data_IF_704838963163
#
_entry.id   IF_704838963163
#
_cell.length_a   1.000
_cell.length_b   1.000
_cell.length_c   1.000
_cell.angle_alpha   90.00
_cell.angle_beta   90.00
_cell.angle_gamma   90.00
#
_symmetry.space_group_name_H-M   'P 1'
#
loop_
_entity.id
_entity.type
_entity.pdbx_description
1 polymer ?
#
# COMPACT_ATOMS: atom_id res chain seq x y z
N UNK A 1 8.55 -25.27 0.35
CA UNK A 1 8.92 -24.65 1.88
C UNK A 1 7.65 -23.60 1.96
N UNK A 2 6.72 -24.23 2.63
CA UNK A 2 5.66 -23.24 3.19
C UNK A 2 5.50 -22.38 4.44
N UNK A 3 5.96 -21.30 4.67
CA UNK A 3 5.98 -20.74 5.85
C UNK A 3 4.81 -20.85 6.81
N UNK A 4 4.50 -21.05 8.02
CA UNK A 4 3.23 -21.16 8.29
C UNK A 4 3.50 -20.25 9.66
N UNK A 5 2.32 -19.12 9.67
CA UNK A 5 2.45 -17.97 10.48
C UNK A 5 1.17 -17.81 11.46
N UNK A 6 0.62 -17.15 12.47
CA UNK A 6 -0.67 -16.90 12.82
C UNK A 6 -0.22 -15.03 13.11
N UNK A 7 -1.11 -14.13 12.68
CA UNK A 7 -1.08 -12.82 12.90
C UNK A 7 -2.52 -12.12 13.05
N UNK A 8 -2.63 -10.92 13.45
CA UNK A 8 -3.27 -10.37 14.27
C UNK A 8 -3.56 -8.95 13.67
N UNK A 9 -4.70 -8.06 13.26
CA UNK A 9 -4.42 -7.17 12.88
C UNK A 9 -5.38 -6.22 13.99
N UNK A 10 -5.39 -5.04 14.47
CA UNK A 10 -5.97 -4.04 14.95
C UNK A 10 -6.35 -2.84 14.17
N UNK A 11 -7.42 -1.85 14.75
CA UNK A 11 -8.05 -0.78 14.00
C UNK A 11 -7.39 0.08 13.50
N UNK A 12 -5.95 0.32 14.03
CA UNK A 12 -5.81 1.24 13.60
C UNK A 12 -4.31 0.58 12.40
N UNK A 13 -4.46 -0.41 12.13
CA UNK A 13 -3.60 -1.18 11.32
C UNK A 13 -2.19 -1.67 11.97
N UNK A 14 -2.03 -1.79 13.11
CA UNK A 14 -0.98 -2.64 13.94
C UNK A 14 -1.50 -4.09 13.87
N UNK A 15 -0.05 -4.81 13.22
CA UNK A 15 0.16 -6.08 13.26
C UNK A 15 0.96 -6.55 13.58
N UNK A 16 0.36 -7.69 14.64
CA UNK A 16 1.11 -8.67 15.64
C UNK A 16 1.41 -10.09 14.58
N UNK A 17 2.10 -10.38 14.85
CA UNK A 17 2.67 -12.01 13.69
C UNK A 17 3.79 -12.78 14.34
N UNK A 18 3.23 -13.68 14.47
CA UNK A 18 4.19 -15.16 14.82
C UNK A 18 4.59 -15.67 13.67
N UNK A 19 5.71 -16.42 13.31
CA UNK A 19 6.30 -17.76 12.87
C UNK A 19 6.53 -19.09 13.63
N UNK A 20 6.25 -20.04 12.95
CA UNK A 20 6.76 -20.93 13.25
C UNK A 20 8.90 -21.57 12.88
N UNK A 21 9.18 -22.62 13.75
CA UNK A 21 10.45 -22.66 13.62
C UNK A 21 10.97 -23.60 12.07
N UNK A 22 9.09 -24.44 12.32
CA UNK A 22 9.40 -25.92 11.49
C UNK A 22 8.51 -25.94 10.15
N UNK A 23 7.66 -24.83 10.11
CA UNK A 23 6.52 -24.80 9.91
C UNK A 23 5.73 -25.52 9.48
N UNK A 24 5.51 -25.57 11.14
CA UNK A 24 4.15 -26.23 11.66
C UNK A 24 3.34 -25.61 12.63
N UNK A 25 2.01 -25.89 12.43
CA UNK A 25 1.05 -25.09 13.36
C UNK A 25 1.53 -25.64 14.62
N UNK A 26 2.44 -26.96 14.79
CA UNK A 26 2.03 -27.17 16.55
C UNK A 26 3.26 -26.91 17.17
N UNK A 27 4.26 -26.74 16.56
CA UNK A 27 5.22 -26.05 17.08
C UNK A 27 6.10 -24.74 17.33
N UNK A 28 6.10 -24.07 18.31
CA UNK A 28 6.70 -22.65 18.76
C UNK A 28 5.30 -21.89 18.11
N UNK A 29 4.70 -22.47 18.13
CA UNK A 29 3.35 -21.08 17.41
C UNK A 29 1.88 -21.38 18.13
N UNK A 30 2.32 -20.55 19.17
CA UNK A 30 0.66 -20.19 20.32
C UNK A 30 -0.27 -19.46 19.83
N UNK A 31 0.06 -18.17 19.80
CA UNK A 31 -0.68 -17.22 18.80
C UNK A 31 0.17 -16.30 17.98
N UNK A 32 -0.16 -15.04 18.00
CA UNK A 32 0.05 -13.72 16.56
C UNK A 32 1.33 -12.84 17.58
N UNK A 33 1.24 -13.62 19.00
CA UNK A 33 2.37 -12.70 19.88
C UNK A 33 3.16 -13.90 20.60
N UNK A 34 3.13 -14.85 20.23
CA UNK A 34 3.65 -16.19 21.22
C UNK A 34 4.35 -17.15 20.24
N UNK A 35 5.38 -17.36 19.56
CA UNK A 35 5.98 -18.23 18.65
C UNK A 35 7.48 -18.24 18.89
N UNK A 36 7.98 -19.08 17.99
CA UNK A 36 9.39 -18.87 17.34
C UNK A 36 10.09 -17.34 16.70
N UNK A 37 9.67 -16.87 16.47
CA UNK A 37 10.15 -15.19 16.40
C UNK A 37 8.65 -14.41 16.08
N UNK A 38 8.14 -13.27 16.52
CA UNK A 38 7.46 -13.06 16.88
C UNK A 38 7.80 -11.42 16.08
N UNK A 39 6.99 -10.64 15.40
CA UNK A 39 7.10 -9.01 14.36
C UNK A 39 5.57 -8.35 15.36
N UNK A 40 5.96 -6.86 15.22
CA UNK A 40 5.00 -5.70 15.38
C UNK A 40 5.40 -4.90 14.40
N UNK A 41 4.53 -5.36 13.51
CA UNK A 41 4.63 -3.92 12.16
C UNK A 41 3.51 -2.89 12.64
N UNK A 42 3.92 -1.54 12.36
CA UNK A 42 3.20 -0.41 12.43
C UNK A 42 3.09 -0.25 10.76
N UNK A 43 1.76 0.69 10.70
CA UNK A 43 1.77 1.80 9.40
C UNK A 43 2.32 2.34 9.62
N UNK A 44 3.24 2.40 8.28
CA UNK A 44 4.21 3.64 8.15
C UNK A 44 3.19 4.86 7.75
N UNK A 45 3.22 5.88 8.40
CA UNK A 45 1.91 7.09 8.28
C UNK A 45 3.20 7.90 6.91
N UNK A 46 2.18 7.43 6.05
CA UNK A 46 2.04 8.74 4.58
C UNK A 46 2.87 10.24 4.88
N UNK A 47 3.66 10.81 4.32
CA UNK A 47 4.51 11.88 4.22
C UNK A 47 3.22 12.86 3.66
N UNK A 48 3.27 14.00 4.31
CA UNK A 48 2.50 15.15 3.55
C UNK A 48 2.91 15.54 1.70
N UNK A 49 2.24 15.85 0.92
CA UNK A 49 2.71 15.94 -0.64
C UNK A 49 3.17 17.64 -0.11
N UNK A 50 3.99 17.56 -1.16
CA UNK A 50 4.58 19.12 -1.36
C UNK A 50 3.34 19.59 -1.53
N UNK A 51 3.86 21.24 -1.19
CA UNK A 51 2.88 22.49 -1.41
C UNK A 51 2.25 22.41 -2.68
N UNK A 52 3.36 22.72 -3.73
CA UNK A 52 3.00 22.70 -5.00
C UNK A 52 2.07 21.42 -5.77
N UNK A 53 2.30 20.31 -5.24
CA UNK A 53 0.93 19.02 -5.31
C UNK A 53 -0.13 19.17 -4.74
N UNK A 54 -0.42 19.98 -3.23
CA UNK A 54 -1.43 19.90 -2.89
C UNK A 54 -2.66 21.04 -2.96
N UNK A 55 -1.93 22.06 -3.48
CA UNK A 55 -2.62 22.93 -3.93
C UNK A 55 -3.80 22.53 -5.52
N UNK A 56 -2.65 21.90 -6.32
CA UNK A 56 -3.16 21.44 -7.51
C UNK A 56 -4.59 21.08 -7.94
N UNK A 57 -5.22 21.62 -8.76
CA UNK A 57 -6.97 21.64 -8.84
C UNK A 57 -6.85 20.92 -9.93
N UNK A 58 -6.72 19.55 -10.41
CA UNK A 58 -6.56 18.10 -11.13
C UNK A 58 -7.58 16.93 -10.37
N UNK A 59 -7.84 16.47 -11.66
CA UNK A 59 -8.67 14.97 -11.37
C UNK A 59 -8.34 14.49 -12.27
N UNK A 60 -8.44 12.95 -12.23
CA UNK A 60 -8.31 11.70 -13.22
C UNK A 60 -9.68 11.89 -13.72
N UNK A 61 -9.72 11.34 -15.01
CA UNK A 61 -10.98 11.29 -15.86
C UNK A 61 -11.55 10.24 -14.79
N UNK A 62 -13.43 10.46 -14.89
CA UNK A 62 -14.48 9.78 -14.14
C UNK A 62 -14.36 7.93 -14.73
N UNK A 63 -13.95 8.04 -16.25
CA UNK A 63 -14.09 6.58 -16.13
C UNK A 63 -12.94 5.67 -16.25
N UNK A 64 -11.93 6.60 -15.62
CA UNK A 64 -11.08 5.55 -14.86
C UNK A 64 -11.09 5.17 -13.24
N UNK A 65 -12.20 6.03 -12.64
CA UNK A 65 -12.09 5.77 -11.29
C UNK A 65 -12.57 4.33 -11.05
N UNK A 66 -12.04 4.00 -9.82
CA UNK A 66 -12.72 2.18 -9.30
C UNK A 66 -11.32 1.63 -9.18
N UNK A 67 -11.66 0.13 -8.74
CA UNK A 67 -10.64 -0.77 -8.49
C UNK A 67 -10.64 -1.31 -9.79
N UNK A 68 -9.26 -1.47 -10.40
CA UNK A 68 -8.44 -2.41 -11.27
C UNK A 68 -7.83 -3.27 -10.61
N UNK A 69 -7.14 -4.32 -11.30
CA UNK A 69 -6.28 -5.16 -11.43
C UNK A 69 -5.02 -4.51 -10.77
N UNK A 70 -4.61 -4.56 -9.46
CA UNK A 70 -3.69 -3.73 -9.06
C UNK A 70 -3.27 -2.38 -9.08
N UNK A 71 -4.41 -1.83 -9.43
CA UNK A 71 -4.60 -0.42 -9.61
C UNK A 71 -5.88 0.26 -8.79
N UNK A 72 -6.30 1.01 -8.36
CA UNK A 72 -6.88 2.40 -7.51
C UNK A 72 -6.86 3.17 -7.99
N UNK A 73 -8.08 4.12 -8.46
CA UNK A 73 -7.86 5.29 -9.32
C UNK A 73 -8.75 6.06 -8.06
N UNK A 74 -9.10 7.11 -7.55
CA UNK A 74 -9.89 8.02 -6.36
C UNK A 74 -9.65 9.48 -6.81
N UNK A 75 -10.73 10.05 -7.54
CA UNK A 75 -10.74 11.49 -7.88
C UNK A 75 -8.65 12.31 -8.44
N UNK A 76 -8.08 12.61 -7.59
CA UNK A 76 -7.21 13.08 -8.04
C UNK A 76 -5.54 12.13 -8.16
N UNK A 77 -5.86 10.70 -7.51
CA UNK A 77 -5.13 9.69 -6.49
C UNK A 77 -4.94 8.58 -7.31
N UNK A 78 -4.41 7.75 -8.01
CA UNK A 78 -4.08 6.81 -8.66
C UNK A 78 -3.23 6.00 -7.31
N UNK A 79 -3.34 4.74 -7.24
CA UNK A 79 -2.28 3.95 -6.30
C UNK A 79 -2.10 2.67 -7.57
N UNK A 80 -0.86 2.05 -7.64
CA UNK A 80 -0.02 1.54 -8.11
C UNK A 80 0.32 -0.11 -7.38
N UNK A 81 0.11 -1.32 -7.68
CA UNK A 81 0.74 -2.63 -6.65
C UNK A 81 1.21 -3.18 -8.04
N UNK A 82 2.82 -2.75 -7.86
CA UNK A 82 3.85 -3.50 -8.80
C UNK A 82 3.88 -4.62 -8.26
N UNK A 83 4.00 -6.29 -9.56
CA UNK A 83 4.15 -7.72 -8.85
C UNK A 83 5.03 -7.78 -8.59
N UNK A 84 5.99 -7.18 -10.06
CA UNK A 84 7.45 -7.66 -10.07
C UNK A 84 8.34 -7.21 -9.13
N UNK A 85 8.09 -6.03 -8.81
CA UNK A 85 8.93 -5.22 -7.47
C UNK A 85 8.31 -5.28 -6.20
N UNK A 86 7.12 -5.62 -6.15
CA UNK A 86 6.49 -5.76 -4.56
C UNK A 86 6.41 -3.87 -4.11
N UNK A 87 6.61 -2.93 -5.24
CA UNK A 87 6.21 -1.46 -4.64
C UNK A 87 4.89 -1.03 -5.24
N UNK A 88 4.79 0.06 -3.90
CA UNK A 88 3.70 0.39 -4.56
C UNK A 88 3.75 1.95 -4.54
N UNK A 89 3.29 2.67 -5.53
CA UNK A 89 3.56 3.79 -6.40
C UNK A 89 2.22 4.38 -6.14
N UNK A 90 2.39 5.90 -5.48
CA UNK A 90 0.44 6.67 -5.13
C UNK A 90 1.34 7.75 -6.00
N UNK A 91 0.30 8.16 -6.89
CA UNK A 91 0.47 8.85 -8.01
C UNK A 91 -0.63 9.80 -8.21
N UNK A 92 -0.40 11.55 -7.93
CA UNK A 92 -1.31 12.49 -8.03
C UNK A 92 -1.34 13.19 -8.94
N UNK A 93 -2.60 13.54 -9.78
CA UNK A 93 -2.78 14.60 -10.82
C UNK A 93 -2.31 16.27 -10.16
N UNK A 94 -1.13 16.46 -10.94
CA UNK A 94 -0.63 17.80 -10.84
C UNK A 94 -1.11 19.38 -12.01
N UNK A 95 -1.81 18.38 -12.91
CA UNK A 95 -2.41 19.46 -14.00
C UNK A 95 -2.53 18.52 -15.02
N UNK A 96 -3.75 19.30 -16.04
CA UNK A 96 -3.90 18.63 -17.39
C UNK A 96 -2.89 19.58 -18.37
N UNK A 97 -2.69 19.15 -19.72
CA UNK A 97 -1.51 19.43 -20.61
C UNK A 97 -3.25 20.01 -21.40
N UNK A 98 -3.35 21.23 -21.94
CA UNK A 98 -4.55 21.49 -22.57
C UNK A 98 -3.64 21.37 -23.93
N UNK A 99 -5.37 20.96 -24.47
CA UNK A 99 -5.11 20.51 -25.87
C UNK A 99 -4.60 19.19 -26.51
N UNK A 100 -3.77 18.10 -24.69
CA UNK A 100 -3.48 16.99 -25.38
C UNK A 100 -4.35 16.04 -24.00
N UNK A 101 -4.32 14.89 -24.57
CA UNK A 101 -5.22 13.64 -23.39
C UNK A 101 -4.09 13.55 -22.57
N UNK A 102 -3.30 14.26 -22.23
CA UNK A 102 -2.12 14.01 -21.13
C UNK A 102 -2.26 14.80 -19.69
N UNK A 103 -1.69 14.14 -19.17
CA UNK A 103 -1.87 14.49 -17.50
C UNK A 103 -0.80 14.88 -16.76
N UNK A 104 -0.22 15.74 -16.06
CA UNK A 104 1.07 16.01 -15.65
C UNK A 104 0.87 15.19 -14.47
N UNK A 105 1.20 14.39 -13.71
CA UNK A 105 2.04 13.82 -12.45
C UNK A 105 2.83 13.77 -11.25
N UNK A 106 2.72 14.01 -9.95
CA UNK A 106 3.65 13.41 -9.13
C UNK A 106 3.19 12.12 -8.38
N UNK A 107 4.48 11.31 -8.93
CA UNK A 107 4.74 10.09 -8.41
C UNK A 107 5.25 10.06 -6.54
N UNK A 108 5.19 9.32 -6.08
CA UNK A 108 6.13 8.88 -4.60
C UNK A 108 5.82 7.37 -4.77
N UNK A 109 7.33 6.32 -4.28
CA UNK A 109 6.91 5.19 -3.91
C UNK A 109 7.09 4.93 -2.73
N UNK A 110 6.29 3.93 -2.16
CA UNK A 110 6.66 3.51 -0.95
C UNK A 110 7.36 1.95 -0.71
N UNK A 111 8.28 1.83 -0.24
CA UNK A 111 9.06 0.33 0.01
C UNK A 111 8.68 -0.38 1.21
#
# INVERSE_FOLDING_TARGET
MDILLLYKQDRVGKIEMALSSDSTCTTDLNNSTSGFETFVLAPKAEEPWPAEVSFSMCSFPKWLHGDWEHVRVEGDTMVYKDQSSFKTYTIKCVGILEDSDRYLIFSRTQW
#
